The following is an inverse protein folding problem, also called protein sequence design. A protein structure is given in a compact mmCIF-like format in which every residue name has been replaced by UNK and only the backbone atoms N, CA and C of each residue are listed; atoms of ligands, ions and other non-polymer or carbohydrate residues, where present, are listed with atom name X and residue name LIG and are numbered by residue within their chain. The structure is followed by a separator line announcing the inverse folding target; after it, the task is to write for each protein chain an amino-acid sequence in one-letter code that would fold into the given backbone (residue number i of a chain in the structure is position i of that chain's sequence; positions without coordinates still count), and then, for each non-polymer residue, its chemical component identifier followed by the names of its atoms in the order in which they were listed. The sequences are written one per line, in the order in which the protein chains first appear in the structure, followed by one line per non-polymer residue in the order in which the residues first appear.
data_IF_435657827917
#
_entry.id   IF_435657827917
#
_cell.length_a   1.000
_cell.length_b   1.000
_cell.length_c   1.000
_cell.angle_alpha   90.00
_cell.angle_beta   90.00
_cell.angle_gamma   90.00
#
_symmetry.space_group_name_H-M   'P 1'
#
loop_
_entity.id
_entity.type
_entity.pdbx_description
1 polymer ?
#
# COMPACT_ATOMS: atom_id res chain seq x y z
N UNK A 1 -10.10 22.63 1.14
CA UNK A 1 -8.90 22.13 0.65
C UNK A 1 -8.72 21.84 2.47
N UNK A 2 -8.97 20.76 3.55
CA UNK A 2 -8.11 20.61 4.24
C UNK A 2 -7.17 19.51 5.04
N UNK A 3 -5.75 20.19 4.64
CA UNK A 3 -4.89 19.19 4.27
C UNK A 3 -4.44 19.93 6.24
N UNK A 4 -3.39 18.57 6.98
CA UNK A 4 -2.56 18.59 7.68
C UNK A 4 -1.13 19.80 7.52
N UNK A 5 -1.93 20.88 8.09
CA UNK A 5 -0.84 21.92 7.81
C UNK A 5 1.34 21.48 8.39
N UNK A 6 2.24 21.61 7.57
CA UNK A 6 3.03 21.12 7.73
C UNK A 6 3.73 19.78 6.92
N UNK A 7 2.74 18.86 6.78
CA UNK A 7 2.77 17.43 6.53
C UNK A 7 3.31 17.55 5.15
N UNK A 8 3.34 18.48 4.11
CA UNK A 8 3.56 18.40 3.01
C UNK A 8 5.16 18.85 3.15
N UNK A 9 5.29 19.85 3.06
CA UNK A 9 6.51 20.75 3.50
C UNK A 9 7.46 19.60 4.78
N UNK A 10 7.06 18.74 5.35
CA UNK A 10 8.24 18.18 5.83
C UNK A 10 8.76 17.03 5.45
N UNK A 11 7.20 16.01 4.67
CA UNK A 11 7.77 15.33 3.13
C UNK A 11 8.57 16.09 2.46
N UNK A 12 8.24 16.52 1.86
CA UNK A 12 9.22 17.55 0.25
C UNK A 12 10.54 17.93 1.81
N UNK A 13 10.76 18.76 2.88
CA UNK A 13 12.14 18.75 3.08
C UNK A 13 12.91 17.53 3.10
N UNK A 14 12.45 16.47 3.42
CA UNK A 14 12.91 15.49 3.27
C UNK A 14 13.66 14.47 2.57
N UNK A 15 12.50 14.70 1.62
CA UNK A 15 13.19 14.23 -0.06
C UNK A 15 14.07 15.07 -0.79
N UNK A 16 14.01 16.47 -0.47
CA UNK A 16 15.02 17.28 -0.74
C UNK A 16 16.51 17.13 -0.43
N UNK A 17 16.03 16.75 1.15
CA UNK A 17 17.41 16.28 1.79
C UNK A 17 18.04 15.15 1.06
N UNK A 18 17.18 14.08 0.92
CA UNK A 18 17.71 12.88 0.42
C UNK A 18 18.34 12.94 -0.88
N UNK A 19 17.98 13.80 -1.72
CA UNK A 19 18.51 14.38 -3.64
C UNK A 19 19.76 15.15 -2.79
N UNK A 20 19.73 15.51 -2.26
CA UNK A 20 21.28 16.70 -1.56
C UNK A 20 22.13 15.80 -1.15
N UNK A 21 21.89 14.28 -0.64
CA UNK A 21 23.09 13.32 -0.12
C UNK A 21 23.24 12.43 -0.93
N UNK A 22 22.67 12.50 -2.55
CA UNK A 22 23.38 11.94 -3.80
C UNK A 22 23.62 10.71 -3.73
N UNK A 23 22.81 10.14 -2.57
CA UNK A 23 22.62 8.49 -2.46
C UNK A 23 21.01 8.39 -2.55
N UNK A 24 21.28 6.71 -2.61
CA UNK A 24 19.79 6.16 -3.26
C UNK A 24 19.18 5.18 -2.28
N UNK A 25 20.49 4.98 -1.32
CA UNK A 25 20.41 3.80 -0.41
C UNK A 25 19.85 3.77 0.90
N UNK A 26 18.75 2.96 1.24
CA UNK A 26 18.36 2.76 2.33
C UNK A 26 18.64 3.26 3.50
N UNK A 27 19.79 2.83 3.81
CA UNK A 27 20.31 3.42 5.09
C UNK A 27 20.62 4.79 5.27
N UNK A 28 21.32 5.55 4.40
CA UNK A 28 20.93 7.02 4.70
C UNK A 28 20.14 7.51 4.44
N UNK A 29 19.08 6.96 3.52
CA UNK A 29 17.70 7.57 3.80
C UNK A 29 17.02 7.44 5.31
N UNK A 30 17.25 5.96 6.00
CA UNK A 30 16.70 5.93 7.55
C UNK A 30 17.44 6.62 8.45
N UNK A 31 18.85 7.22 8.19
CA UNK A 31 19.83 7.99 8.39
C UNK A 31 18.52 9.89 8.51
N UNK A 32 18.36 9.88 7.34
CA UNK A 32 17.52 11.39 7.17
C UNK A 32 16.61 11.30 8.22
N UNK A 33 15.64 9.97 7.67
CA UNK A 33 14.19 9.72 8.70
C UNK A 33 13.99 10.36 10.21
N UNK A 34 15.32 9.44 10.53
CA UNK A 34 15.52 9.70 12.42
C UNK A 34 16.25 11.44 12.51
N UNK A 35 17.00 11.67 11.85
CA UNK A 35 17.62 13.31 12.03
C UNK A 35 16.40 13.95 11.77
N UNK A 36 15.11 13.83 10.84
CA UNK A 36 13.71 14.70 11.27
C UNK A 36 12.99 14.00 11.87
N UNK A 37 13.23 13.20 12.91
CA UNK A 37 11.94 12.77 13.62
C UNK A 37 11.23 12.14 12.84
N UNK A 38 10.85 11.69 12.02
CA UNK A 38 9.82 11.25 11.09
C UNK A 38 9.19 10.07 11.89
N UNK A 39 10.12 9.44 12.87
CA UNK A 39 9.91 8.19 13.82
C UNK A 39 9.13 8.76 14.64
N UNK A 40 8.58 10.09 15.23
CA UNK A 40 7.41 10.98 15.74
C UNK A 40 6.31 11.26 14.99
N UNK A 41 6.02 11.27 13.54
CA UNK A 41 5.13 12.02 12.69
C UNK A 41 3.44 10.81 13.40
N UNK A 42 3.49 9.99 14.08
CA UNK A 42 2.25 9.43 14.65
C UNK A 42 1.93 9.36 16.24
N UNK A 43 3.19 10.18 16.71
CA UNK A 43 2.77 10.67 18.38
C UNK A 43 1.99 11.50 18.98
N UNK A 44 1.38 12.33 17.50
CA UNK A 44 0.36 13.21 18.48
C UNK A 44 -0.97 12.92 19.47
N UNK A 45 -0.89 13.65 20.30
CA UNK A 45 -2.28 12.50 21.21
C UNK A 45 -3.70 13.02 20.21
N UNK A 46 -3.79 12.40 18.84
CA UNK A 46 -4.81 12.60 18.05
C UNK A 46 -5.90 11.01 18.36
N UNK A 47 -6.99 12.14 18.25
CA UNK A 47 -8.14 10.38 18.11
C UNK A 47 -7.89 9.60 17.37
N UNK A 48 -8.23 8.56 17.62
CA UNK A 48 -7.56 6.99 16.53
C UNK A 48 -9.21 7.34 15.17
N UNK A 49 -9.89 7.87 15.15
CA UNK A 49 -10.65 8.31 13.72
C UNK A 49 -9.75 9.40 12.97
N UNK A 50 -9.05 10.79 13.65
CA UNK A 50 -8.49 11.58 13.05
C UNK A 50 -6.94 11.31 13.11
N UNK A 51 -6.03 9.96 13.27
CA UNK A 51 -5.06 9.35 13.15
C UNK A 51 -5.44 8.56 11.78
N UNK A 52 -6.41 7.74 11.70
CA UNK A 52 -6.91 7.01 10.55
C UNK A 52 -6.82 7.83 9.51
N UNK A 53 -7.62 8.77 9.60
CA UNK A 53 -7.75 10.04 8.83
C UNK A 53 -6.12 11.13 8.15
N UNK A 54 -5.43 10.90 9.19
CA UNK A 54 -4.11 11.57 8.85
C UNK A 54 -3.09 10.42 8.03
N UNK A 55 -3.16 9.32 8.55
CA UNK A 55 -2.63 8.20 8.14
C UNK A 55 -2.71 7.94 6.15
N UNK A 56 -4.00 7.50 6.10
CA UNK A 56 -4.88 7.89 4.80
C UNK A 56 -4.22 8.90 3.82
N UNK A 57 -4.08 10.12 4.63
CA UNK A 57 -3.89 11.64 4.01
C UNK A 57 -2.25 11.34 3.91
N UNK A 58 -1.53 10.69 4.87
CA UNK A 58 0.12 10.98 4.41
C UNK A 58 0.42 10.10 3.28
N UNK A 59 -0.42 8.93 3.02
CA UNK A 59 0.41 8.10 2.10
C UNK A 59 -0.38 8.24 0.99
N UNK A 60 -1.31 8.99 0.74
CA UNK A 60 -1.96 10.10 -0.35
C UNK A 60 -1.34 11.01 -0.85
N UNK A 61 -0.53 11.39 -0.13
CA UNK A 61 0.15 12.85 -0.24
C UNK A 61 2.01 12.72 -0.83
N UNK A 62 2.41 11.36 -0.28
CA UNK A 62 3.37 10.77 -0.44
C UNK A 62 3.71 9.96 -2.19
N UNK A 63 2.16 9.57 -2.17
CA UNK A 63 2.42 8.38 -3.48
C UNK A 63 2.59 9.34 -5.01
N UNK A 64 2.14 10.42 -5.06
CA UNK A 64 2.29 10.59 -6.52
C UNK A 64 4.09 11.25 -6.69
N UNK A 65 4.66 11.70 -5.58
CA UNK A 65 6.48 11.38 -5.78
C UNK A 65 6.64 10.23 -6.11
N UNK A 66 6.30 9.71 -6.08
CA UNK A 66 6.68 7.70 -6.52
C UNK A 66 6.25 7.71 -8.08
N UNK A 67 5.69 8.39 -8.67
CA UNK A 67 5.49 8.65 -10.35
C UNK A 67 6.17 9.30 -11.06
N UNK A 68 6.64 9.37 -12.20
CA UNK A 68 6.46 10.36 -12.98
C UNK A 68 5.87 11.58 -12.93
N UNK A 69 6.45 12.69 -13.31
CA UNK A 69 8.12 13.19 -13.47
C UNK A 69 9.12 12.81 -12.59
N UNK A 70 8.83 13.05 -11.29
CA UNK A 70 10.01 12.99 -10.42
C UNK A 70 10.98 11.75 -10.94
N UNK A 71 12.54 12.40 -10.44
CA UNK A 71 13.89 11.58 -10.43
C UNK A 71 13.43 10.26 -10.10
N UNK A 72 15.02 9.59 -10.59
CA UNK A 72 14.62 8.18 -10.36
C UNK A 72 15.06 8.33 -8.29
N UNK A 73 15.90 8.75 -7.95
CA UNK A 73 16.31 9.60 -6.27
C UNK A 73 14.76 9.87 -5.70
N UNK A 74 14.25 10.36 -5.89
CA UNK A 74 13.05 11.48 -5.89
C UNK A 74 12.09 9.60 -5.59
N UNK A 75 11.99 9.27 -6.47
CA UNK A 75 11.09 7.88 -6.44
C UNK A 75 11.40 6.76 -5.81
N UNK A 76 12.85 6.90 -5.43
CA UNK A 76 13.06 5.81 -4.72
C UNK A 76 13.02 6.12 -3.04
N UNK A 77 13.52 7.84 -2.93
CA UNK A 77 12.78 8.61 -1.30
C UNK A 77 11.27 8.31 -0.84
N UNK A 78 10.68 8.19 -2.47
CA UNK A 78 9.23 8.43 -1.42
C UNK A 78 8.55 7.06 -1.01
N UNK A 79 9.35 5.70 -1.70
CA UNK A 79 9.16 4.68 -2.05
C UNK A 79 9.34 4.39 -0.56
N UNK A 80 10.54 4.91 0.21
CA UNK A 80 11.22 4.38 1.62
C UNK A 80 10.08 5.04 2.27
N UNK A 81 10.07 6.41 1.69
CA UNK A 81 8.75 7.19 2.99
C UNK A 81 7.32 6.71 2.75
N UNK A 82 6.76 6.49 2.06
CA UNK A 82 5.40 5.06 1.89
C UNK A 82 6.22 3.61 2.59
N UNK A 83 7.18 3.18 2.93
CA UNK A 83 7.11 2.50 4.02
C UNK A 83 7.46 2.41 5.25
N UNK A 84 8.48 3.60 5.67
CA UNK A 84 8.43 4.13 6.97
C UNK A 84 6.94 4.46 7.63
N UNK A 85 5.84 5.14 6.45
CA UNK A 85 5.10 5.63 6.93
C UNK A 85 3.62 4.56 7.45
N UNK A 86 4.11 3.49 6.38
CA UNK A 86 2.93 2.31 6.17
C UNK A 86 3.37 1.15 7.69
N UNK A 87 5.08 1.04 7.92
CA UNK A 87 5.30 0.32 9.25
C UNK A 87 5.25 1.12 10.36
N UNK A 88 4.97 2.70 10.77
CA UNK A 88 5.54 3.59 11.57
C UNK A 88 3.64 3.49 12.42
N UNK A 89 2.82 3.47 10.98
CA UNK A 89 1.37 4.08 11.83
C UNK A 89 1.29 3.15 12.90
N UNK A 90 0.35 3.76 13.57
CA UNK A 90 -0.17 3.27 15.07
C UNK A 90 -1.25 3.28 14.73
N UNK A 91 -2.41 2.92 14.01
CA UNK A 91 -3.36 2.91 13.52
C UNK A 91 -4.00 1.07 13.42
N UNK A 92 -4.92 0.44 13.69
CA UNK A 92 -5.79 -0.85 13.46
C UNK A 92 -6.58 -0.91 13.35
N UNK A 93 -7.27 -1.45 12.25
CA UNK A 93 -5.90 -1.56 11.46
C UNK A 93 -5.47 -1.03 10.48
N UNK A 94 -3.91 -1.95 10.48
CA UNK A 94 -3.46 -0.92 9.11
C UNK A 94 -3.89 -0.33 7.91
N UNK A 95 -3.49 0.84 7.48
CA UNK A 95 -4.03 1.92 6.30
C UNK A 95 -3.49 1.54 5.41
N UNK A 96 -3.61 0.93 3.71
CA UNK A 96 -3.14 0.40 3.19
C UNK A 96 -2.57 1.67 2.22
N UNK A 97 -2.02 1.91 0.93
CA UNK A 97 -1.44 2.95 0.33
C UNK A 97 -2.44 2.67 -1.14
N UNK A 98 -3.27 3.66 -1.57
CA UNK A 98 -4.03 3.44 -2.45
C UNK A 98 -3.66 3.99 -3.82
N UNK A 99 -3.65 2.73 -5.16
CA UNK A 99 -3.29 2.56 -6.14
C UNK A 99 -3.79 3.07 -7.11
N UNK A 100 -4.28 3.29 -8.23
CA UNK A 100 -4.83 3.51 -9.06
C UNK A 100 -3.82 2.88 -10.42
N UNK A 101 -5.04 2.04 -11.09
CA UNK A 101 -4.94 1.10 -12.12
C UNK A 101 -3.96 1.37 -13.15
N UNK A 102 -4.19 2.46 -13.48
CA UNK A 102 -3.47 3.50 -14.42
C UNK A 102 -1.90 3.54 -14.38
N UNK A 103 -1.84 3.94 -13.03
CA UNK A 103 -0.63 4.08 -12.27
C UNK A 103 0.13 2.50 -12.51
N UNK A 104 -0.14 1.48 -12.46
CA UNK A 104 0.27 0.09 -11.87
C UNK A 104 1.86 -0.02 -13.13
N UNK A 105 1.34 0.55 -14.19
CA UNK A 105 2.56 0.12 -15.35
C UNK A 105 3.78 0.90 -15.21
N UNK A 106 3.46 1.91 -14.78
CA UNK A 106 4.70 2.98 -14.20
C UNK A 106 5.52 2.26 -13.17
N UNK A 107 4.65 1.54 -12.18
CA UNK A 107 5.01 1.04 -10.96
C UNK A 107 5.73 -0.34 -11.19
N UNK A 108 5.41 -0.91 -12.23
CA UNK A 108 5.66 -2.40 -12.29
C UNK A 108 7.19 -1.80 -13.26
N UNK A 109 7.54 -1.15 -14.21
CA UNK A 109 8.33 -0.21 -15.09
C UNK A 109 9.61 0.20 -13.86
N UNK A 110 9.57 0.97 -12.92
CA UNK A 110 10.04 1.51 -11.98
C UNK A 110 10.89 0.24 -11.47
N UNK A 111 9.93 -0.76 -10.53
CA UNK A 111 10.36 -2.06 -10.30
C UNK A 111 11.51 -2.99 -11.09
N UNK A 112 11.85 -2.63 -12.08
CA UNK A 112 12.46 -3.16 -13.14
C UNK A 112 13.91 -2.40 -13.31
N UNK A 113 13.39 -1.30 -13.20
CA UNK A 113 14.57 -0.10 -13.31
C UNK A 113 15.78 -0.03 -11.78
N UNK A 114 15.10 -0.58 -10.42
CA UNK A 114 15.68 -0.74 -9.43
C UNK A 114 16.51 -1.89 -9.77
N UNK A 115 15.37 -3.13 -10.63
CA UNK A 115 16.53 -4.26 -10.30
C UNK A 115 17.91 -3.56 -11.42
N UNK A 116 17.33 -3.51 -12.89
CA UNK A 116 18.61 -3.29 -13.70
C UNK A 116 19.80 -2.12 -12.95
N UNK A 117 19.57 -1.17 -12.17
CA UNK A 117 20.34 -0.23 -11.27
C UNK A 117 21.09 -1.11 -10.36
N UNK A 118 20.65 -2.44 -10.18
CA UNK A 118 21.58 -3.33 -8.81
C UNK A 118 20.98 -2.71 -7.52
N UNK A 119 19.94 -1.55 -7.41
CA UNK A 119 19.43 -1.15 -5.76
C UNK A 119 18.67 -2.28 -5.07
N UNK A 120 19.08 -3.22 -4.85
CA UNK A 120 18.19 -4.24 -4.43
C UNK A 120 17.73 -4.59 -3.01
N UNK A 121 17.83 -3.18 -2.18
CA UNK A 121 17.64 -2.27 -0.88
C UNK A 121 15.96 -1.74 -1.29
N UNK A 122 15.93 -0.78 -1.94
CA UNK A 122 15.10 -0.37 -2.82
C UNK A 122 13.80 -1.84 -3.35
N UNK A 123 14.14 -2.50 -4.47
CA UNK A 123 13.44 -3.55 -4.78
C UNK A 123 12.82 -4.59 -3.57
N UNK A 124 13.54 -4.80 -2.69
CA UNK A 124 13.38 -5.36 -1.36
C UNK A 124 12.41 -4.62 -0.61
N UNK A 125 12.82 -3.54 -0.24
CA UNK A 125 10.99 -2.54 0.40
C UNK A 125 10.08 -2.97 -0.33
N UNK A 126 10.17 -2.47 -2.00
CA UNK A 126 8.99 -2.65 -2.67
C UNK A 126 8.42 -3.94 -2.71
N UNK A 127 9.06 -5.35 -2.88
CA UNK A 127 8.40 -6.58 -2.39
C UNK A 127 8.05 -6.62 -1.12
N UNK A 128 8.87 -6.33 -0.17
CA UNK A 128 8.12 -6.35 1.44
C UNK A 128 6.65 -5.67 1.39
N UNK A 129 6.43 -4.21 0.68
CA UNK A 129 4.88 -3.42 1.06
C UNK A 129 4.60 -4.76 -0.14
N UNK A 130 4.65 -5.30 -1.49
CA UNK A 130 3.36 -6.17 -1.26
C UNK A 130 3.53 -7.44 -0.66
N UNK A 131 4.46 -8.10 -0.32
CA UNK A 131 3.84 -9.43 0.86
C UNK A 131 3.26 -8.91 1.92
N UNK A 132 3.50 -7.32 2.74
CA UNK A 132 2.88 -7.22 3.34
C UNK A 132 1.00 -6.34 3.49
N UNK A 133 0.83 -6.62 2.08
CA UNK A 133 -0.47 -6.55 1.22
C UNK A 133 -0.41 -4.89 1.76
N UNK A 134 -0.03 -4.45 1.96
CA UNK A 134 -0.13 -2.55 1.80
C UNK A 134 -0.75 -2.08 1.13
N UNK A 135 -0.64 -2.26 -0.09
CA UNK A 135 -1.37 -1.82 -1.76
C UNK A 135 -3.22 -2.40 -1.47
N UNK A 136 -3.86 -1.34 -1.89
CA UNK A 136 -5.08 -1.02 -1.88
C UNK A 136 -5.27 -0.61 -3.22
N UNK A 137 -5.32 -1.39 -4.20
CA UNK A 137 -6.03 -1.16 -5.67
C UNK A 137 -7.13 -0.40 -5.89
N UNK A 138 -7.41 0.62 -5.85
CA UNK A 138 -8.97 1.44 -6.41
C UNK A 138 -9.01 1.72 -7.84
N UNK A 139 -9.73 1.46 -8.35
CA UNK A 139 -10.29 1.36 -9.73
C UNK A 139 -10.52 3.29 -9.42
N UNK A 140 -10.15 4.14 -10.05
CA UNK A 140 -9.67 5.74 -9.84
C UNK A 140 -11.64 5.72 -11.04
N UNK A 141 -12.93 6.01 -10.24
CA UNK A 141 -13.54 6.78 -10.43
C UNK A 141 -13.48 8.02 -9.93
N UNK A 142 -13.37 9.58 -10.41
CA UNK A 142 -12.71 10.65 -9.83
C UNK A 142 -13.83 10.76 -8.63
N UNK A 143 -14.01 10.35 -7.33
CA UNK A 143 -14.74 10.46 -6.43
C UNK A 143 -15.81 11.23 -6.62
N UNK A 144 -15.69 12.51 -7.71
CA UNK A 144 -16.40 12.91 -7.95
C UNK A 144 -17.83 12.65 -8.84
N UNK A 145 -17.52 11.53 -9.40
CA UNK A 145 -18.37 11.25 -10.87
C UNK A 145 -19.24 10.18 -10.35
N UNK A 146 -19.32 9.56 -8.95
CA UNK A 146 -20.52 9.01 -8.49
C UNK A 146 -21.70 10.04 -7.79
N UNK A 147 -20.58 11.16 -6.99
CA UNK A 147 -21.21 11.67 -6.30
C UNK A 147 -22.23 12.39 -7.78
N UNK A 148 -21.60 13.05 -8.03
CA UNK A 148 -21.78 14.01 -9.75
C UNK A 148 -23.14 12.95 -9.90
N UNK A 149 -22.84 11.60 -10.40
CA UNK A 149 -24.18 10.74 -11.18
C UNK A 149 -25.66 10.67 -10.34
N UNK A 150 -25.04 10.86 -9.12
CA UNK A 150 -26.40 10.46 -7.99
C UNK A 150 -26.91 11.92 -7.65
N UNK A 151 -25.67 12.70 -7.70
CA UNK A 151 -26.95 14.37 -8.15
C UNK A 151 -27.35 14.29 -9.24
N UNK A 152 -26.85 14.14 -10.00
CA UNK A 152 -27.48 14.61 -11.48
C UNK A 152 -28.71 13.18 -11.95
N UNK A 153 -28.63 12.11 -11.25
CA UNK A 153 -29.83 11.47 -11.29
C UNK A 153 -31.08 12.18 -10.76
N UNK A 154 -30.33 12.61 -8.75
CA UNK A 154 -31.58 12.64 -8.43
C UNK A 154 -32.26 14.58 -9.03
N UNK A 155 -31.63 15.13 -9.48
CA UNK A 155 -31.67 16.04 -10.15
C UNK A 155 -32.78 15.88 -11.29
N UNK A 156 -32.76 15.09 -12.22
CA UNK A 156 -33.26 14.64 -13.40
C UNK A 156 -34.64 14.23 -13.46
N UNK A 157 -34.43 13.36 -11.91
CA UNK A 157 -36.09 13.24 -11.48
C UNK A 157 -36.51 14.31 -11.03
N UNK A 158 -36.46 15.21 -10.49
CA UNK A 158 -36.93 16.41 -9.42
C UNK A 158 -37.18 17.02 -10.81
N UNK A 159 -36.75 17.13 -11.94
CA UNK A 159 -37.40 17.91 -13.15
C UNK A 159 -38.28 17.69 -14.52
N UNK A 160 -38.30 16.20 -13.84
CA UNK A 160 -39.07 15.54 -15.29
C UNK A 160 -40.52 15.35 -14.40
N UNK A 161 -41.18 15.31 -15.08
CA UNK A 161 -42.74 15.68 -14.89
C UNK A 161 -43.46 14.62 -14.16
N UNK A 162 -42.63 13.03 -14.02
CA UNK A 162 -43.52 12.09 -13.44
C UNK A 162 -42.88 11.71 -11.99
N UNK A 163 -42.09 12.69 -11.60
CA UNK A 163 -40.79 12.43 -10.00
C UNK A 163 -40.23 11.15 -10.22
N UNK A 164 -40.39 10.12 -10.95
CA UNK A 164 -39.82 8.62 -10.99
C UNK A 164 -38.94 8.45 -11.88
N UNK A 165 -39.16 8.93 -12.85
CA UNK A 165 -38.04 8.84 -13.94
C UNK A 165 -37.17 9.81 -14.51
N UNK A 166 -36.24 9.83 -14.49
CA UNK A 166 -35.63 10.91 -15.31
C UNK A 166 -35.62 11.14 -17.35
N UNK A 167 -35.91 12.47 -17.35
CA UNK A 167 -36.34 12.44 -18.70
C UNK A 167 -35.11 12.20 -19.59
N UNK A 168 -35.65 11.58 -20.82
CA UNK A 168 -34.21 10.95 -21.86
C UNK A 168 -34.23 12.14 -22.42
N UNK A 169 -34.60 13.33 -22.78
CA UNK A 169 -33.98 14.43 -23.82
C UNK A 169 -32.97 15.06 -22.70
N UNK A 170 -32.93 14.61 -21.07
CA UNK A 170 -31.71 15.36 -20.72
C UNK A 170 -30.36 14.52 -20.37
N UNK A 171 -30.56 13.39 -21.06
CA UNK A 171 -29.13 12.65 -21.23
C UNK A 171 -28.22 12.87 -21.87
N UNK A 172 -27.02 14.16 -20.75
CA UNK A 172 -25.86 14.02 -21.93
C UNK A 172 -24.45 13.22 -21.80
N UNK A 173 -25.01 12.27 -20.84
CA UNK A 173 -24.16 10.52 -20.80
C UNK A 173 -25.09 9.33 -21.44
N UNK A 174 -24.47 8.60 -21.93
CA UNK A 174 -25.15 6.82 -22.42
C UNK A 174 -25.23 6.67 -21.45
N UNK A 175 -26.52 5.96 -21.52
CA UNK A 175 -27.36 5.51 -20.45
C UNK A 175 -26.54 4.14 -19.62
N UNK A 176 -25.61 3.63 -20.62
CA UNK A 176 -25.01 2.14 -20.48
C UNK A 176 -23.38 2.56 -19.43
N UNK A 177 -23.31 3.72 -19.17
CA UNK A 177 -21.91 4.36 -18.87
C UNK A 177 -21.57 3.12 -17.70
N UNK A 178 -22.59 3.36 -16.85
CA UNK A 178 -22.63 3.09 -15.42
C UNK A 178 -22.59 1.44 -15.43
N UNK A 179 -23.04 0.67 -16.18
CA UNK A 179 -23.08 -0.46 -16.61
C UNK A 179 -21.62 -1.19 -17.03
N UNK A 180 -21.26 -0.15 -18.50
CA UNK A 180 -19.83 -0.72 -18.64
C UNK A 180 -18.39 -0.67 -17.53
N UNK A 181 -18.85 0.50 -16.43
CA UNK A 181 -18.04 0.60 -15.32
C UNK A 181 -17.96 -0.05 -14.42
N UNK A 182 -19.01 -0.88 -13.96
CA UNK A 182 -19.29 -2.02 -13.00
C UNK A 182 -19.13 -3.26 -13.96
N UNK A 183 -19.03 -3.53 -15.64
CA UNK A 183 -18.14 -4.65 -15.75
C UNK A 183 -16.91 -4.17 -16.02
N UNK A 184 -16.18 -3.25 -15.91
CA UNK A 184 -14.74 -2.96 -15.51
C UNK A 184 -14.41 -3.36 -14.81
N UNK A 185 -14.80 -2.81 -13.71
CA UNK A 185 -15.03 -3.35 -11.86
C UNK A 185 -14.32 -4.84 -11.69
N UNK A 186 -15.67 -5.35 -12.67
CA UNK A 186 -16.16 -7.04 -12.18
C UNK A 186 -14.62 -7.70 -12.90
N UNK A 187 -14.45 -6.85 -14.08
CA UNK A 187 -13.08 -7.55 -14.90
C UNK A 187 -12.18 -7.76 -14.40
N UNK A 188 -12.05 -6.90 -13.60
CA UNK A 188 -10.40 -5.84 -12.88
C UNK A 188 -10.51 -7.13 -11.69
N UNK A 189 -11.43 -6.91 -10.80
CA UNK A 189 -11.50 -8.08 -9.98
C UNK A 189 -11.07 -9.56 -10.32
N UNK A 190 -11.63 -10.15 -11.30
CA UNK A 190 -11.05 -11.01 -12.12
C UNK A 190 -9.82 -11.08 -12.41
N UNK A 191 -9.23 -10.36 -12.64
CA UNK A 191 -7.82 -9.97 -13.31
C UNK A 191 -6.75 -9.99 -11.98
N UNK A 192 -7.07 -9.91 -10.90
CA UNK A 192 -6.77 -9.52 -9.83
C UNK A 192 -6.76 -10.68 -9.30
N UNK A 193 -7.26 -11.76 -8.86
CA UNK A 193 -7.56 -13.04 -8.67
C UNK A 193 -6.51 -13.97 -9.59
N UNK A 194 -6.66 -13.84 -10.62
CA UNK A 194 -5.95 -14.33 -11.86
C UNK A 194 -4.46 -14.36 -11.77
N UNK A 195 -3.83 -13.13 -10.96
CA UNK A 195 -2.57 -12.48 -10.83
C UNK A 195 -1.69 -12.88 -9.45
N UNK A 196 -3.08 -13.03 -8.35
CA UNK A 196 -2.39 -13.12 -7.45
C UNK A 196 -2.24 -14.94 -7.38
N UNK A 197 -3.20 -15.45 -7.99
CA UNK A 197 -2.82 -17.30 -8.08
C UNK A 197 -1.77 -17.76 -8.76
N UNK A 198 -1.09 -17.16 -9.83
CA UNK A 198 -0.04 -17.43 -10.77
C UNK A 198 1.04 -17.45 -10.14
N UNK A 199 1.85 -18.43 -9.61
CA UNK A 199 3.20 -18.58 -9.63
C UNK A 199 4.47 -18.24 -10.15
N UNK A 200 5.05 -17.31 -10.05
CA UNK A 200 6.83 -17.07 -10.38
C UNK A 200 7.01 -18.65 -9.79
N UNK A 201 6.81 -19.79 -10.87
CA UNK A 201 8.00 -20.84 -10.87
C UNK A 201 8.52 -21.09 -12.48
N UNK A 202 9.52 -20.45 -12.49
CA UNK A 202 10.63 -20.13 -13.72
C UNK A 202 11.45 -19.68 -13.42
N UNK A 203 12.31 -19.70 -12.72
CA UNK A 203 14.05 -19.83 -12.74
C UNK A 203 14.46 -19.48 -11.19
N UNK A 204 14.97 -21.39 -11.06
CA UNK A 204 15.96 -21.73 -9.92
C UNK A 204 15.54 -22.69 -9.35
N UNK A 205 15.31 -23.84 -10.19
CA UNK A 205 15.36 -25.44 -10.08
C UNK A 205 16.09 -25.78 -11.10
N UNK A 206 17.17 -26.00 -11.08
CA UNK A 206 18.67 -26.67 -11.77
C UNK A 206 19.92 -26.48 -11.40
N UNK A 207 20.33 -26.08 -9.63
CA UNK A 207 21.52 -26.52 -9.05
C UNK A 207 21.40 -26.27 -8.03
N UNK A 208 21.04 -27.53 -7.54
CA UNK A 208 21.24 -28.19 -5.68
C UNK A 208 20.87 -29.71 -5.38
N UNK A 209 21.19 -30.35 -6.84
CA UNK A 209 21.45 -32.14 -6.53
C UNK A 209 23.24 -32.02 -5.85
N UNK A 210 23.70 -31.48 -4.66
CA UNK A 210 24.96 -32.41 -3.90
C UNK A 210 24.48 -32.49 -2.45
N UNK A 211 23.84 -33.66 -1.73
CA UNK A 211 23.89 -34.33 -0.58
C UNK A 211 25.33 -33.57 0.10
N UNK A 212 24.58 -33.24 1.70
CA UNK A 212 25.19 -33.24 2.56
C UNK A 212 24.10 -32.70 3.80
N UNK A 213 23.47 -34.40 4.22
CA UNK A 213 22.81 -34.47 5.47
C UNK A 213 23.27 -33.72 7.06
N UNK A 214 22.51 -32.72 7.39
CA UNK A 214 22.70 -32.49 8.78
C UNK A 214 20.91 -32.32 9.28
N UNK A 215 20.69 -33.07 10.30
CA UNK A 215 19.39 -32.51 11.40
C UNK A 215 19.67 -31.56 12.05
N UNK A 216 19.27 -30.21 12.08
CA UNK A 216 19.24 -29.46 13.09
C UNK A 216 18.02 -28.87 13.58
N UNK A 217 16.97 -29.36 14.63
CA UNK A 217 15.69 -28.71 15.12
C UNK A 217 15.92 -27.19 15.15
N UNK A 218 14.86 -26.25 14.94
CA UNK A 218 15.12 -25.16 15.20
C UNK A 218 15.14 -24.89 16.50
N UNK A 219 15.37 -24.34 17.63
CA UNK A 219 15.40 -23.90 18.98
C UNK A 219 14.04 -23.40 19.87
N UNK A 220 13.28 -23.00 18.61
CA UNK A 220 11.53 -22.52 19.23
C UNK A 220 11.29 -24.46 19.55
N UNK A 221 11.36 -25.15 18.76
CA UNK A 221 10.93 -26.72 19.20
C UNK A 221 10.87 -27.28 20.30
N UNK A 222 12.58 -26.88 21.01
CA UNK A 222 12.92 -27.21 21.81
C UNK A 222 11.80 -26.59 23.43
N UNK A 223 12.13 -25.06 23.58
CA UNK A 223 11.12 -24.47 24.53
C UNK A 223 10.05 -24.80 24.53
N UNK A 224 9.09 -25.24 23.24
CA UNK A 224 7.99 -25.56 23.72
C UNK A 224 7.23 -26.65 23.72
N UNK A 225 8.28 -27.56 23.81
CA UNK A 225 8.28 -28.86 24.23
C UNK A 225 8.85 -28.98 25.90
N UNK A 226 9.62 -28.20 26.52
CA UNK A 226 9.57 -28.24 27.67
C UNK A 226 8.67 -27.64 28.47
N UNK A 227 8.16 -26.48 27.76
CA UNK A 227 6.73 -25.72 28.30
C UNK A 227 5.69 -26.54 28.29
N UNK A 228 5.52 -27.47 27.75
CA UNK A 228 4.03 -29.12 27.39
C UNK A 228 4.65 -29.95 28.86
N UNK A 229 6.07 -30.24 29.07
CA UNK A 229 6.55 -30.85 30.22
C UNK A 229 6.24 -30.46 31.38
N UNK A 230 6.55 -29.48 31.42
CA UNK A 230 6.43 -28.55 32.77
C UNK A 230 4.85 -28.58 33.02
N UNK A 231 3.96 -28.13 31.92
CA UNK A 231 2.75 -27.92 32.19
C UNK A 231 2.44 -29.29 32.42
N UNK A 232 2.24 -30.40 32.02
CA UNK A 232 2.05 -31.94 32.20
C UNK A 232 2.05 -32.22 33.42
N UNK A 233 3.28 -31.69 34.22
CA UNK A 233 3.51 -32.35 35.82
C UNK A 233 2.77 -31.42 36.79
N UNK A 234 2.83 -30.00 36.03
CA UNK A 234 1.48 -29.43 37.03
C UNK A 234 0.15 -29.62 37.32
N UNK A 235 0.16 -30.12 36.33
CA UNK A 235 -1.83 -30.28 36.51
C UNK A 235 -1.63 -31.54 37.25
N UNK A 236 -0.85 -32.70 37.34
CA UNK A 236 -0.52 -34.41 37.88
C UNK A 236 -0.66 -33.89 39.31
N UNK A 237 0.00 -32.97 39.80
CA UNK A 237 0.33 -32.87 40.82
C UNK A 237 -0.99 -31.91 41.57
N UNK A 238 -1.67 -31.81 40.82
CA UNK A 238 -3.14 -31.05 41.70
C UNK A 238 -4.64 -32.63 41.72
N UNK A 239 -3.94 -33.00 41.10
CA UNK A 239 -5.49 -34.84 41.23
C UNK A 239 -5.03 -35.59 41.93
N UNK A 240 -4.41 -35.63 43.34
CA UNK A 240 -4.94 -36.34 44.58
C UNK A 240 -4.92 -35.92 46.12
#
# INVERSE_FOLDING_TARGET
MNGWPGLRTDCEALLTRFQQAESVRFEDFALLWRQNRFDTIFYGKIRTPEQIKFTKEALALVWPYFLPPYTFQIRVGALYLLYGLYNTQLCQPKQKIRVALKDWAEVSKFKQELLDAQHYDAAYIFRKLLMDKAFYFTAVPKFETKNIHEHYKRMKCLISMDQSQPDKAISLIKDDFAAKFQDIILDYQQWQKKKMESPLSTVGDEMRNRKEGCSQESEGSGRAKTLAEIKSRSYSAVAQ
#
